data_IF_104918109224
#
_entry.id   IF_104918109224
#
_cell.length_a   1.000
_cell.length_b   1.000
_cell.length_c   1.000
_cell.angle_alpha   90.00
_cell.angle_beta   90.00
_cell.angle_gamma   90.00
#
_symmetry.space_group_name_H-M   'P 1'
#
loop_
_entity.id
_entity.type
_entity.pdbx_description
1 polymer ?
#
# COMPACT_ATOMS: atom_id res chain seq x y z
N UNK A 1 13.37 18.25 -8.60
CA UNK A 1 13.12 16.92 -8.19
C UNK A 1 12.04 16.35 -8.52
N UNK A 2 12.37 15.02 -9.21
CA UNK A 2 11.86 14.30 -9.76
C UNK A 2 10.68 13.28 -8.48
N UNK A 3 9.41 13.44 -8.57
CA UNK A 3 8.28 13.03 -7.05
C UNK A 3 7.76 12.37 -7.56
N UNK A 4 7.46 10.83 -6.70
CA UNK A 4 6.16 10.55 -6.83
C UNK A 4 5.13 10.04 -5.85
N UNK A 5 4.44 9.91 -6.15
CA UNK A 5 3.33 10.17 -4.78
C UNK A 5 2.17 9.15 -4.99
N UNK A 6 2.29 8.25 -3.22
CA UNK A 6 1.36 7.53 -3.25
C UNK A 6 0.37 8.21 -2.42
N UNK A 7 -0.89 8.11 -2.30
CA UNK A 7 -2.11 8.39 -1.71
C UNK A 7 -3.03 7.85 -2.38
N UNK A 8 -4.34 7.84 -1.67
CA UNK A 8 -5.85 7.75 -1.50
C UNK A 8 -6.37 8.64 -2.22
N UNK A 9 -6.52 10.48 -2.34
CA UNK A 9 -6.80 11.43 -2.49
C UNK A 9 -5.56 11.88 -2.98
N UNK A 10 -6.38 12.91 -4.41
CA UNK A 10 -5.42 13.97 -4.90
C UNK A 10 -5.15 15.08 -4.12
N UNK A 11 -4.20 15.10 -3.42
CA UNK A 11 -3.58 16.27 -2.34
C UNK A 11 -3.09 16.61 -3.12
N UNK A 12 -3.18 18.67 -2.63
CA UNK A 12 -1.91 19.22 -3.08
C UNK A 12 -0.33 18.61 -3.36
N UNK A 13 -0.03 17.68 -2.38
CA UNK A 13 1.34 17.06 -2.62
C UNK A 13 0.65 15.97 -3.50
N UNK A 14 0.25 15.80 -3.31
CA UNK A 14 -0.19 14.46 -5.52
C UNK A 14 0.08 15.40 -6.62
N UNK A 15 -1.07 16.64 -6.74
CA UNK A 15 -0.77 17.41 -7.33
C UNK A 15 0.76 18.22 -8.20
N UNK A 16 1.73 18.01 -7.01
CA UNK A 16 2.81 18.55 -7.50
C UNK A 16 3.70 17.37 -7.35
N UNK A 17 3.72 16.66 -7.51
CA UNK A 17 4.09 14.87 -7.83
C UNK A 17 4.08 14.56 -9.80
N UNK A 18 5.43 14.06 -9.90
CA UNK A 18 5.35 14.14 -11.62
C UNK A 18 4.24 12.54 -12.04
N UNK A 19 4.86 11.93 -11.14
CA UNK A 19 3.89 10.42 -10.44
C UNK A 19 3.11 10.09 -9.51
N UNK A 20 1.54 10.01 -9.61
CA UNK A 20 0.63 9.79 -8.52
C UNK A 20 0.19 7.90 -8.78
N UNK A 21 0.40 7.22 -7.51
CA UNK A 21 0.00 6.06 -7.89
C UNK A 21 -1.06 5.73 -6.52
N UNK A 22 -2.30 5.28 -7.32
CA UNK A 22 -3.46 5.29 -6.40
C UNK A 22 -3.01 4.48 -5.20
N UNK A 23 -3.47 4.34 -3.79
CA UNK A 23 -3.38 3.45 -2.72
C UNK A 23 -4.46 2.92 -2.23
N UNK A 24 -4.58 2.00 -1.69
CA UNK A 24 -6.08 1.28 -1.25
C UNK A 24 -6.22 1.67 -0.13
N UNK A 25 -7.36 2.07 0.71
CA UNK A 25 -7.75 2.12 1.32
C UNK A 25 -7.96 0.98 2.79
N UNK A 26 -7.84 0.99 4.11
CA UNK A 26 -7.83 0.16 4.91
C UNK A 26 -9.09 -0.55 4.86
N UNK A 27 -10.33 -0.17 4.28
CA UNK A 27 -10.94 -1.57 4.21
C UNK A 27 -10.89 -2.16 2.79
N UNK A 28 -10.18 -1.91 2.03
CA UNK A 28 -10.22 -2.55 0.91
C UNK A 28 -9.07 -3.70 0.83
N UNK A 29 -8.45 -3.71 2.36
CA UNK A 29 -7.33 -5.00 2.07
C UNK A 29 -7.06 -5.95 3.66
N UNK A 30 -6.60 -7.23 3.29
CA UNK A 30 -6.70 -7.50 4.84
C UNK A 30 -5.25 -6.97 5.61
N UNK A 31 -4.92 -7.03 6.87
CA UNK A 31 -4.54 -6.30 7.71
C UNK A 31 -4.59 -7.34 9.06
N UNK A 32 -3.67 -6.64 10.20
CA UNK A 32 -3.12 -7.02 11.57
C UNK A 32 -3.15 -5.36 12.27
N UNK A 33 -4.58 -4.94 13.21
CA UNK A 33 -4.52 -3.79 13.54
C UNK A 33 -3.56 -3.56 15.15
N UNK A 34 -3.54 -3.18 15.30
CA UNK A 34 -3.09 -2.59 17.26
C UNK A 34 -3.04 -1.33 17.18
N UNK A 35 -2.74 -1.32 18.24
CA UNK A 35 -2.77 0.40 19.13
C UNK A 35 -1.45 0.87 20.23
N UNK A 36 -0.99 1.80 20.27
CA UNK A 36 0.11 2.54 21.08
C UNK A 36 -0.62 1.99 22.62
N UNK A 37 -2.08 2.55 22.96
CA UNK A 37 -2.69 2.70 24.44
C UNK A 37 -3.02 1.01 25.02
N UNK A 38 -2.85 -0.04 24.04
CA UNK A 38 -3.67 -1.04 24.62
C UNK A 38 -2.46 -2.03 24.09
N UNK A 39 -2.79 -3.67 24.63
CA UNK A 39 -1.55 -4.59 24.04
C UNK A 39 -2.92 -5.78 23.29
N UNK A 40 -3.69 -5.48 22.84
CA UNK A 40 -4.81 -6.15 22.02
C UNK A 40 -4.17 -5.72 20.62
N UNK A 41 -4.39 -7.10 19.26
CA UNK A 41 -4.27 -7.00 18.21
C UNK A 41 -5.53 -7.36 17.44
N UNK A 42 -5.67 -7.06 16.62
CA UNK A 42 -7.02 -7.38 15.74
C UNK A 42 -6.69 -7.69 14.04
N UNK A 43 -7.65 -8.56 13.89
CA UNK A 43 -7.47 -9.00 12.41
C UNK A 43 -8.30 -8.20 12.14
N UNK A 44 -7.87 -7.33 10.75
CA UNK A 44 -8.81 -6.50 9.55
C UNK A 44 -9.11 -7.49 9.04
N UNK A 45 -9.99 -8.24 8.33
CA UNK A 45 -10.58 -8.15 7.05
C UNK A 45 -10.84 -7.82 6.46
N UNK A 46 -10.81 -8.00 4.62
CA UNK A 46 -10.93 -6.75 3.27
C UNK A 46 -12.40 -6.33 3.78
N UNK A 47 -13.38 -5.44 3.34
CA UNK A 47 -14.93 -4.94 3.45
C UNK A 47 -15.15 -4.82 2.13
N UNK A 48 -14.13 -4.08 0.83
CA UNK A 48 -14.69 -3.65 -0.09
C UNK A 48 -13.59 -4.38 -1.31
N UNK A 49 -13.73 -4.52 -2.53
CA UNK A 49 -12.63 -4.44 -3.41
C UNK A 49 -12.31 -2.90 -3.46
N UNK A 50 -10.96 -2.54 -4.12
CA UNK A 50 -9.79 -1.56 -4.31
C UNK A 50 -10.75 -1.05 -5.57
N UNK A 51 -11.12 0.64 -5.66
CA UNK A 51 -11.44 1.21 -6.67
C UNK A 51 -10.23 1.35 -7.65
N UNK A 52 -10.99 0.98 -8.88
CA UNK A 52 -9.70 1.64 -9.87
C UNK A 52 -8.67 0.38 -10.08
N UNK A 53 -7.41 0.98 -10.34
CA UNK A 53 -5.92 0.95 -10.33
C UNK A 53 -5.56 0.85 -8.57
N UNK A 54 -5.98 1.01 -7.57
CA UNK A 54 -5.61 1.29 -6.19
C UNK A 54 -5.05 -0.15 -5.71
N UNK A 55 -4.24 -0.19 -4.96
CA UNK A 55 -2.94 -1.19 -4.75
C UNK A 55 -3.25 -0.99 -3.10
N UNK A 56 -3.15 -1.73 -2.12
CA UNK A 56 -2.12 -2.09 -1.05
C UNK A 56 -1.05 -1.33 -0.98
N UNK A 57 -0.09 -0.70 -0.39
CA UNK A 57 1.21 -0.07 -0.18
C UNK A 57 2.46 -1.49 -0.42
N UNK A 58 1.98 -2.73 0.32
CA UNK A 58 2.78 -3.91 -0.03
C UNK A 58 2.84 -4.09 -1.26
N UNK A 59 1.10 -4.62 -1.76
CA UNK A 59 1.66 -4.47 -3.42
C UNK A 59 2.12 -3.58 -4.41
N UNK A 60 2.34 -2.19 -4.05
CA UNK A 60 3.14 -1.67 -5.08
C UNK A 60 4.37 -1.47 -5.02
N UNK A 61 5.02 -1.80 -3.54
CA UNK A 61 6.54 -2.13 -3.38
C UNK A 61 6.47 -3.37 -4.35
N UNK A 62 5.71 -4.53 -3.78
CA UNK A 62 5.69 -5.36 -4.71
C UNK A 62 6.33 -5.48 -6.44
N UNK A 63 5.29 -4.65 -7.08
CA UNK A 63 5.58 -4.01 -7.92
C UNK A 63 7.23 -3.54 -8.79
N UNK A 64 7.25 -2.48 -8.13
CA UNK A 64 8.09 -2.07 -7.70
C UNK A 64 9.56 -2.28 -7.96
N UNK A 65 9.54 -3.48 -6.68
CA UNK A 65 10.85 -4.55 -6.29
C UNK A 65 11.18 -5.18 -7.84
N UNK A 66 9.95 -5.48 -8.44
CA UNK A 66 9.97 -6.09 -9.58
C UNK A 66 10.56 -5.20 -10.74
N UNK A 67 10.10 -4.37 -11.17
CA UNK A 67 10.33 -3.44 -11.82
C UNK A 67 11.96 -2.93 -11.95
N UNK A 68 12.57 -3.00 -10.36
CA UNK A 68 13.89 -3.08 -10.14
C UNK A 68 14.47 -4.38 -10.15
N UNK A 69 13.93 -5.09 -10.56
CA UNK A 69 15.03 -6.73 -10.65
C UNK A 69 15.68 -6.86 -9.58
N UNK A 70 15.08 -6.28 -7.89
CA UNK A 70 15.51 -6.80 -6.60
C UNK A 70 15.67 -8.31 -7.08
N UNK A 71 16.56 -9.31 -5.96
CA UNK A 71 17.10 -10.62 -6.19
C UNK A 71 16.28 -11.13 -4.74
N UNK A 72 15.87 -10.18 -3.65
CA UNK A 72 15.60 -10.38 -2.66
C UNK A 72 14.17 -11.38 -1.99
N UNK A 73 14.59 -12.45 -1.54
CA UNK A 73 12.59 -13.25 -1.46
C UNK A 73 11.93 -12.69 -0.89
N UNK A 74 12.04 -11.86 0.41
CA UNK A 74 11.38 -11.10 1.28
C UNK A 74 10.64 -10.26 0.87
N UNK A 75 11.26 -9.56 -0.23
CA UNK A 75 10.42 -8.55 -1.47
C UNK A 75 9.42 -8.94 -2.13
N UNK A 76 9.29 -10.75 -2.43
CA UNK A 76 7.81 -11.25 -3.13
C UNK A 76 6.72 -11.95 -2.07
N UNK A 77 7.16 -11.72 -0.89
CA UNK A 77 6.01 -12.69 -0.27
C UNK A 77 4.41 -12.09 0.11
N UNK A 78 3.49 -12.96 -0.03
CA UNK A 78 2.29 -12.35 0.23
C UNK A 78 1.94 -12.09 1.03
N UNK A 79 0.65 -11.28 1.58
CA UNK A 79 0.01 -11.20 2.55
C UNK A 79 -0.26 -11.69 3.89
N UNK A 80 -0.23 -13.09 3.22
CA UNK A 80 -0.56 -14.42 4.14
C UNK A 80 0.96 -14.92 4.53
N UNK A 81 1.76 -14.61 4.34
CA UNK A 81 3.46 -14.86 4.74
C UNK A 81 3.88 -13.39 5.88
#
# INVERSE_FOLDING_TARGET
>A
LFTVCCDLFMTDTARHADIVLPAASFLEYDDITFSYFHLLMGAQSKAAEPLGEALPNAEIFRRLARALELDEPALYESDAQ
#
